data_IF_844553682241
#
_entry.id   IF_844553682241
#
_cell.length_a   1.000
_cell.length_b   1.000
_cell.length_c   1.000
_cell.angle_alpha   90.00
_cell.angle_beta   90.00
_cell.angle_gamma   90.00
#
_symmetry.space_group_name_H-M   'P 1'
#
loop_
_entity.id
_entity.type
_entity.pdbx_description
1 polymer ?
#
# COMPACT_ATOMS: atom_id res chain seq x y z
N UNK A 1 -53.64 19.11 9.31
CA UNK A 1 -52.84 19.17 8.75
C UNK A 1 -51.29 18.84 9.35
N UNK A 2 -51.06 17.58 9.08
CA UNK A 2 -49.79 16.70 9.21
C UNK A 2 -48.92 16.75 7.65
N UNK A 3 -47.88 16.56 7.48
CA UNK A 3 -46.48 16.33 9.27
C UNK A 3 -45.42 17.14 8.61
N UNK A 4 -44.62 17.17 9.93
CA UNK A 4 -43.12 17.68 10.12
C UNK A 4 -42.12 16.42 10.22
N UNK A 5 -41.70 15.64 9.40
CA UNK A 5 -40.24 14.48 10.13
C UNK A 5 -39.21 15.40 9.75
N UNK A 6 -38.64 15.64 10.76
CA UNK A 6 -37.07 16.09 10.59
C UNK A 6 -36.06 14.09 11.23
N UNK A 7 -35.74 13.93 10.13
CA UNK A 7 -34.30 12.92 10.43
C UNK A 7 -33.18 13.61 9.50
N UNK A 8 -32.52 13.98 10.15
CA UNK A 8 -31.41 14.67 9.47
C UNK A 8 -30.22 13.70 9.83
N UNK A 9 -30.30 12.53 9.25
CA UNK A 9 -29.35 11.69 9.06
C UNK A 9 -28.32 11.80 9.10
N UNK A 10 -27.53 12.48 10.18
CA UNK A 10 -25.86 12.69 9.71
C UNK A 10 -24.94 11.34 9.23
N UNK A 11 -25.01 11.02 7.82
CA UNK A 11 -23.95 10.25 7.23
C UNK A 11 -22.47 10.83 7.37
N UNK A 12 -21.95 10.38 8.29
CA UNK A 12 -20.77 10.29 8.15
C UNK A 12 -20.33 9.20 7.56
N UNK A 13 -19.34 10.43 6.53
CA UNK A 13 -18.46 9.55 5.20
C UNK A 13 -17.60 8.64 5.38
N UNK A 14 -17.10 7.44 5.57
CA UNK A 14 -16.05 6.77 5.72
C UNK A 14 -15.20 7.26 4.61
N UNK A 15 -14.56 7.97 4.64
CA UNK A 15 -13.64 8.57 3.57
C UNK A 15 -12.64 7.47 3.22
N UNK A 16 -13.13 6.55 2.70
CA UNK A 16 -12.19 5.21 1.78
C UNK A 16 -11.69 5.54 1.05
N UNK A 17 -10.46 5.42 0.72
CA UNK A 17 -9.79 5.97 -0.46
C UNK A 17 -9.84 7.61 -1.31
N UNK A 18 -9.15 8.83 -0.54
CA UNK A 18 -9.25 9.79 -1.35
C UNK A 18 -8.83 9.55 -2.28
N UNK A 19 -9.83 10.01 -3.41
CA UNK A 19 -9.29 10.20 -4.48
C UNK A 19 -7.76 10.17 -5.13
N UNK A 20 -7.18 9.50 -5.79
CA UNK A 20 -6.47 9.47 -7.01
C UNK A 20 -7.02 8.71 -7.55
N UNK A 21 -7.14 8.42 -8.81
CA UNK A 21 -8.25 7.81 -10.06
C UNK A 21 -8.07 6.01 -9.72
N UNK A 22 -10.02 6.01 -9.76
CA UNK A 22 -10.22 4.38 -10.02
C UNK A 22 -11.19 3.85 -8.87
N UNK A 23 -11.58 3.74 -8.70
CA UNK A 23 -13.35 3.13 -8.09
C UNK A 23 -13.18 1.49 -8.03
N UNK A 24 -11.42 1.26 -7.34
CA UNK A 24 -11.08 -0.18 -7.15
C UNK A 24 -10.29 -0.16 -6.10
N UNK A 25 -11.46 -0.74 -4.75
CA UNK A 25 -10.70 -0.60 -3.26
C UNK A 25 -10.35 -2.55 -3.59
N UNK A 26 -9.61 -3.25 -4.53
CA UNK A 26 -9.43 -4.27 -4.69
C UNK A 26 -9.64 -5.09 -3.70
N UNK A 27 -10.45 -5.99 -4.08
CA UNK A 27 -10.76 -7.04 -3.01
C UNK A 27 -8.65 -7.81 -3.21
N UNK A 28 -8.34 -7.97 -2.30
CA UNK A 28 -6.53 -8.57 -2.26
C UNK A 28 -6.98 -10.04 -2.40
N UNK A 29 -7.39 -10.43 -3.10
CA UNK A 29 -6.72 -12.07 -3.37
C UNK A 29 -5.74 -12.07 -3.47
N UNK A 30 -5.21 -13.10 -2.56
CA UNK A 30 -3.65 -14.03 -2.21
C UNK A 30 -3.49 -14.94 -3.34
N UNK A 31 -3.10 -14.10 -4.82
CA UNK A 31 -2.69 -15.13 -5.87
C UNK A 31 -1.11 -15.29 -5.43
N UNK A 32 -1.18 -16.37 -4.52
CA UNK A 32 0.48 -16.33 -4.32
C UNK A 32 0.75 -17.10 -5.19
N UNK A 33 1.67 -16.49 -6.71
CA UNK A 33 2.29 -17.06 -7.82
C UNK A 33 4.01 -16.97 -7.71
N UNK A 34 4.65 -17.81 -7.68
CA UNK A 34 6.31 -17.42 -7.19
C UNK A 34 6.57 -17.06 -8.79
N UNK A 35 6.56 -15.72 -9.27
CA UNK A 35 7.13 -15.47 -10.61
C UNK A 35 8.75 -15.49 -10.63
N UNK A 36 9.03 -16.34 -9.42
CA UNK A 36 11.17 -16.69 -8.98
C UNK A 36 11.53 -15.06 -8.13
N UNK A 37 10.46 -13.98 -7.85
CA UNK A 37 10.99 -13.05 -7.07
C UNK A 37 10.50 -13.27 -5.68
N UNK A 38 11.29 -12.97 -4.60
CA UNK A 38 10.96 -13.33 -3.36
C UNK A 38 11.17 -12.21 -2.30
N UNK A 39 10.61 -11.53 -1.52
CA UNK A 39 10.77 -10.53 -0.55
C UNK A 39 11.54 -11.23 0.27
N UNK A 40 12.89 -10.48 0.71
CA UNK A 40 14.22 -10.33 1.31
C UNK A 40 13.57 -9.70 2.66
N UNK A 41 13.46 -8.45 2.38
CA UNK A 41 13.40 -7.49 3.26
C UNK A 41 12.37 -6.74 3.05
N UNK A 42 11.39 -6.10 3.95
CA UNK A 42 10.65 -5.01 4.02
C UNK A 42 10.43 -4.18 5.50
N UNK A 43 10.22 -3.31 5.46
CA UNK A 43 10.94 -2.47 6.42
C UNK A 43 10.29 -0.70 6.60
N UNK A 44 9.69 -0.21 7.36
CA UNK A 44 9.15 1.33 7.36
C UNK A 44 9.55 1.70 8.70
N UNK A 45 9.99 3.28 8.54
CA UNK A 45 10.09 4.31 9.17
C UNK A 45 8.95 5.45 8.94
N UNK A 46 8.32 5.95 10.33
CA UNK A 46 7.83 6.84 10.53
C UNK A 46 8.80 8.22 10.67
N UNK A 47 8.88 9.19 9.84
CA UNK A 47 9.62 9.99 10.10
C UNK A 47 9.13 11.72 9.10
N UNK A 48 8.98 12.20 10.27
CA UNK A 48 8.24 13.71 9.87
C UNK A 48 6.97 13.74 9.30
N UNK A 49 6.18 12.84 9.64
CA UNK A 49 4.90 12.89 9.19
C UNK A 49 4.63 11.84 7.92
N UNK A 50 5.57 11.85 7.38
CA UNK A 50 5.65 10.65 6.45
C UNK A 50 6.16 9.17 7.02
N UNK A 51 6.05 8.03 5.96
CA UNK A 51 6.56 6.68 6.16
C UNK A 51 7.61 6.67 4.82
N UNK A 52 9.03 5.89 5.24
CA UNK A 52 9.73 6.06 4.80
C UNK A 52 9.83 4.35 4.33
N UNK A 53 9.73 3.76 2.99
CA UNK A 53 9.47 1.89 3.21
C UNK A 53 10.84 2.04 2.35
N UNK A 54 11.31 0.79 2.45
CA UNK A 54 12.12 0.06 2.30
C UNK A 54 11.99 -1.53 2.20
N UNK A 55 12.28 -1.94 0.79
CA UNK A 55 11.91 -3.43 0.59
C UNK A 55 13.12 -4.02 -0.39
N UNK A 56 13.78 -5.46 -0.41
CA UNK A 56 14.97 -5.56 -0.93
C UNK A 56 14.34 -7.55 -1.60
N UNK A 57 14.41 -7.11 -3.37
CA UNK A 57 13.26 -8.45 -3.89
C UNK A 57 15.05 -9.21 -4.49
N UNK A 58 14.72 -10.65 -3.91
CA UNK A 58 15.79 -11.94 -4.53
C UNK A 58 15.03 -12.41 -5.79
N UNK A 59 15.59 -13.14 -6.50
CA UNK A 59 15.49 -14.24 -7.62
C UNK A 59 15.37 -13.29 -8.71
N UNK A 60 14.66 -14.26 -9.81
CA UNK A 60 14.49 -13.57 -11.33
C UNK A 60 13.35 -12.50 -11.20
N UNK A 61 14.18 -11.50 -11.73
CA UNK A 61 13.05 -9.94 -11.85
C UNK A 61 12.69 -9.48 -12.52
N UNK A 62 13.42 -10.24 -14.18
CA UNK A 62 13.63 -9.92 -15.21
C UNK A 62 12.22 -9.63 -16.01
N UNK A 63 11.33 -10.19 -15.85
CA UNK A 63 9.57 -9.68 -16.68
C UNK A 63 9.01 -8.78 -15.92
N UNK A 64 9.30 -7.91 -14.68
CA UNK A 64 9.11 -7.16 -13.52
C UNK A 64 8.99 -5.32 -14.21
N UNK A 65 7.92 -5.15 -14.41
CA UNK A 65 7.51 -3.78 -15.11
C UNK A 65 7.92 -2.81 -14.00
N UNK A 66 7.02 -3.10 -13.35
CA UNK A 66 7.27 -1.97 -12.14
C UNK A 66 6.40 -2.51 -10.79
N UNK A 67 6.79 -1.86 -9.34
CA UNK A 67 6.45 -2.12 -8.07
C UNK A 67 4.94 -1.19 -7.78
N UNK A 68 3.55 -2.03 -7.26
CA UNK A 68 3.00 -1.17 -6.83
C UNK A 68 3.43 -1.59 -5.18
N UNK A 69 2.70 -0.08 -5.35
CA UNK A 69 2.67 0.11 -3.59
C UNK A 69 1.10 0.43 -2.73
N UNK A 70 1.06 -0.68 -1.98
CA UNK A 70 -0.47 -0.16 -1.36
C UNK A 70 -0.62 -0.06 0.11
N UNK A 71 -1.28 1.07 0.14
CA UNK A 71 -1.54 1.47 1.68
C UNK A 71 -2.57 1.95 2.62
N UNK A 72 -3.13 1.28 3.78
CA UNK A 72 -4.69 1.43 3.90
C UNK A 72 -4.46 1.86 5.76
N UNK A 73 -5.34 1.98 6.65
CA UNK A 73 -5.45 1.99 7.91
C UNK A 73 -6.04 0.77 8.39
N UNK A 74 -6.06 -0.02 7.61
CA UNK A 74 -6.69 -1.75 7.69
C UNK A 74 -5.89 -2.47 6.77
N UNK A 75 -5.32 -3.35 7.59
CA UNK A 75 -5.15 -4.57 6.51
C UNK A 75 -5.86 -5.38 5.31
N UNK A 76 -6.92 -5.46 6.02
CA UNK A 76 -7.81 -6.03 4.51
C UNK A 76 -8.50 -4.85 3.85
N UNK A 77 -8.04 -3.80 4.12
CA UNK A 77 -8.61 -2.61 2.60
C UNK A 77 -7.57 -1.82 2.28
N UNK A 78 -6.65 -1.83 1.50
CA UNK A 78 -5.27 -1.53 1.32
C UNK A 78 -5.84 -0.47 -0.33
N UNK A 79 -5.73 0.66 -0.30
CA UNK A 79 -5.59 1.62 -1.57
C UNK A 79 -4.42 1.23 -2.45
N UNK A 80 -4.17 1.32 -3.91
CA UNK A 80 -2.98 2.08 -4.29
C UNK A 80 -2.54 3.42 -4.46
N UNK A 81 -1.29 3.56 -3.84
CA UNK A 81 -0.29 5.16 -3.68
C UNK A 81 0.61 5.38 -4.14
N UNK A 82 1.25 4.27 -5.02
CA UNK A 82 2.18 4.55 -5.73
C UNK A 82 2.82 3.60 -6.40
N UNK A 83 3.87 4.17 -7.43
CA UNK A 83 4.48 3.14 -8.14
C UNK A 83 5.80 3.45 -8.65
N UNK A 84 6.43 2.64 -8.36
CA UNK A 84 7.88 2.44 -8.52
C UNK A 84 8.19 1.89 -10.13
N UNK A 85 8.65 2.54 -11.55
CA UNK A 85 8.96 2.11 -12.85
C UNK A 85 10.58 1.57 -12.68
N UNK A 86 10.85 0.32 -13.35
CA UNK A 86 11.47 -0.65 -13.23
C UNK A 86 12.56 -0.38 -14.38
N UNK A 87 13.73 -0.19 -14.49
CA UNK A 87 14.25 0.39 -15.93
C UNK A 87 15.60 -1.11 -15.99
N UNK A 88 16.11 -1.46 -14.68
CA UNK A 88 17.22 -2.01 -14.98
C UNK A 88 17.08 -2.52 -13.74
N UNK A 89 17.51 -4.09 -13.66
CA UNK A 89 17.16 -5.05 -12.26
C UNK A 89 18.60 -5.84 -11.98
N UNK A 90 19.28 -5.48 -11.04
CA UNK A 90 20.53 -5.93 -10.73
C UNK A 90 20.10 -6.86 -9.21
N UNK A 91 19.74 -8.42 -9.10
CA UNK A 91 19.81 -9.00 -8.28
C UNK A 91 20.94 -9.39 -6.74
N UNK A 92 20.45 -9.00 -5.59
CA UNK A 92 19.42 -8.58 -4.64
C UNK A 92 19.49 -7.14 -5.69
N UNK A 93 18.05 -6.60 -5.62
CA UNK A 93 17.34 -5.42 -5.71
C UNK A 93 17.23 -5.03 -4.31
N UNK A 94 17.39 -3.77 -3.91
CA UNK A 94 16.73 -2.52 -2.77
C UNK A 94 15.92 -1.44 -2.92
N UNK A 95 15.24 -1.28 -2.96
CA UNK A 95 14.18 -0.02 -3.50
C UNK A 95 13.15 0.50 -2.57
N UNK A 96 12.93 1.87 -2.53
CA UNK A 96 12.65 3.02 -1.43
C UNK A 96 11.10 3.36 -1.47
N UNK A 97 10.16 3.70 -1.62
CA UNK A 97 9.13 4.52 -1.22
C UNK A 97 8.57 5.44 -0.08
N UNK A 98 8.84 6.72 -0.59
CA UNK A 98 8.02 7.70 0.29
C UNK A 98 6.98 7.95 0.48
N UNK A 99 6.18 7.69 1.44
CA UNK A 99 4.59 7.92 2.10
C UNK A 99 4.45 8.81 2.44
N UNK A 100 4.04 10.23 2.00
CA UNK A 100 3.95 11.59 2.58
C UNK A 100 2.60 11.57 3.19
N UNK A 101 1.94 11.17 3.53
CA UNK A 101 0.15 10.77 3.36
C UNK A 101 -0.33 9.82 4.31
N UNK A 102 0.60 9.12 5.05
CA UNK A 102 0.53 7.43 5.60
C UNK A 102 -1.36 7.73 6.38
N UNK A 103 -1.95 6.86 5.92
CA UNK A 103 -3.05 6.73 6.22
C UNK A 103 -3.17 6.01 7.63
N UNK A 104 -3.51 6.48 8.46
CA UNK A 104 -3.61 5.89 10.15
C UNK A 104 -2.48 5.73 10.76
N UNK A 105 -2.39 5.32 12.26
CA UNK A 105 -1.46 4.81 12.63
C UNK A 105 -1.48 3.27 13.65
N UNK A 106 -1.52 2.23 13.52
CA UNK A 106 -0.69 1.73 12.24
C UNK A 106 -1.18 2.48 11.00
N UNK A 107 0.01 2.33 10.02
CA UNK A 107 -0.37 2.46 8.53
C UNK A 107 0.12 1.23 8.08
N UNK A 108 -0.77 0.13 6.67
CA UNK A 108 -0.61 -1.21 6.49
C UNK A 108 0.14 -1.02 5.25
N UNK A 109 0.80 -1.49 4.80
CA UNK A 109 1.72 -1.91 3.58
C UNK A 109 1.90 -3.16 2.92
N UNK A 110 1.32 -3.22 1.51
CA UNK A 110 1.59 -3.90 0.82
C UNK A 110 2.27 -3.92 -0.71
N UNK A 111 3.27 -4.86 -0.85
CA UNK A 111 4.19 -4.67 -2.85
C UNK A 111 3.30 -5.43 -3.13
N UNK A 112 2.61 -5.20 -4.58
CA UNK A 112 2.59 -5.65 -5.76
C UNK A 112 3.52 -5.38 -7.14
N UNK A 113 3.51 -6.70 -7.45
CA UNK A 113 4.61 -6.94 -8.83
C UNK A 113 3.75 -6.88 -10.32
N UNK A 114 4.05 -5.88 -10.76
CA UNK A 114 3.47 -5.86 -12.10
C UNK A 114 4.92 -6.42 -12.96
N UNK A 115 3.93 -7.55 -14.30
CA UNK A 115 4.80 -8.12 -15.12
C UNK A 115 4.66 -7.14 -16.57
N UNK A 116 5.12 -7.85 -17.09
CA UNK A 116 5.21 -7.11 -19.02
C UNK A 116 3.96 -7.79 -19.64
N UNK A 117 2.70 -8.36 -19.15
CA UNK A 117 1.44 -8.16 -19.09
C UNK A 117 0.14 -7.30 -18.82
N UNK A 118 0.84 -6.60 -17.62
CA UNK A 118 0.10 -5.57 -16.96
C UNK A 118 -0.13 -6.79 -15.50
N UNK A 119 -0.16 -8.14 -15.48
CA UNK A 119 -0.91 -8.66 -14.49
C UNK A 119 0.06 -8.34 -12.70
N UNK A 120 -1.01 -7.82 -11.91
CA UNK A 120 -0.89 -7.89 -10.53
C UNK A 120 -0.60 -9.11 -9.54
N UNK A 121 0.81 -9.15 -9.08
CA UNK A 121 1.75 -10.70 -8.07
C UNK A 121 1.76 -9.67 -7.01
N UNK A 122 0.59 -10.02 -5.94
CA UNK A 122 0.91 -9.48 -4.29
C UNK A 122 2.31 -10.70 -3.52
N UNK A 123 3.13 -9.57 -2.90
CA UNK A 123 3.85 -10.19 -2.25
C UNK A 123 3.18 -10.43 -0.80
N UNK A 124 3.30 -11.70 -0.52
CA UNK A 124 2.70 -12.01 0.90
C UNK A 124 3.20 -11.55 2.09
N UNK A 125 3.42 -10.06 2.11
CA UNK A 125 3.74 -9.78 3.71
C UNK A 125 3.02 -8.42 3.88
N UNK A 126 2.62 -8.57 4.61
CA UNK A 126 1.88 -7.20 5.54
C UNK A 126 2.85 -6.43 6.39
N UNK A 127 3.23 -5.23 6.26
CA UNK A 127 4.16 -4.28 6.42
C UNK A 127 3.35 -3.49 7.62
N UNK A 128 2.70 -3.23 9.14
CA UNK A 128 2.64 -2.24 9.75
C UNK A 128 3.49 -1.16 10.18
N UNK A 129 3.14 0.25 9.98
CA UNK A 129 3.76 0.98 10.56
C UNK A 129 3.43 2.24 11.59
N UNK A 130 3.70 2.44 12.82
CA UNK A 130 3.17 3.02 13.62
C UNK A 130 3.79 4.53 14.07
N UNK A 131 2.71 5.66 13.74
CA UNK A 131 3.54 6.64 13.99
C UNK A 131 4.17 6.80 15.65
N UNK A 132 5.62 7.16 16.01
CA UNK A 132 6.33 7.46 16.87
C UNK A 132 5.07 8.02 18.27
N UNK A 133 4.52 7.18 19.15
CA UNK A 133 4.00 7.81 20.25
C UNK A 133 4.46 8.80 21.06
N UNK A 134 4.40 9.87 21.19
CA UNK A 134 5.27 10.66 21.36
C UNK A 134 4.72 10.46 22.94
N UNK A 135 5.81 10.32 23.88
CA UNK A 135 6.16 10.69 25.20
C UNK A 135 7.77 11.76 24.48
N UNK A 136 6.49 12.95 24.56
CA UNK A 136 7.41 14.09 24.52
C UNK A 136 7.89 14.39 25.97
N UNK A 137 8.74 14.52 26.44
CA UNK A 137 9.02 15.19 27.69
C UNK A 137 9.63 15.64 27.82
#
# INVERSE_FOLDING_TARGET
MKPTAFIVLMFLSLSACSKQDSDLAFPVKKTVTNQGASLVDFSGKWDHGAVQLQFTLSGNLSNVTAFKIFSGSSSNQLCLIGELDVTVIQTPSTFSFNDPAPKGSPTYYMIGIEDNQGHITYLNSILSVSKPSGLGK
#
